data_IF_586276519558
#
_entry.id   IF_586276519558
#
_cell.length_a   1.000
_cell.length_b   1.000
_cell.length_c   1.000
_cell.angle_alpha   90.00
_cell.angle_beta   90.00
_cell.angle_gamma   90.00
#
_symmetry.space_group_name_H-M   'P 1'
#
loop_
_entity.id
_entity.type
_entity.pdbx_description
1 polymer ?
#
# COMPACT_ATOMS: atom_id res chain seq x y z
N UNK A 1 -58.83 3.82 14.08
CA UNK A 1 -58.43 4.89 13.80
C UNK A 1 -57.90 5.81 15.31
N UNK A 2 -56.88 6.01 15.70
CA UNK A 2 -56.21 6.80 16.60
C UNK A 2 -54.91 7.44 15.96
N UNK A 3 -54.57 8.72 15.79
CA UNK A 3 -52.96 8.93 15.05
C UNK A 3 -52.45 9.54 16.13
N UNK A 4 -50.93 9.76 15.87
CA UNK A 4 -49.39 10.75 16.11
C UNK A 4 -49.54 11.22 17.61
N UNK A 5 -48.44 11.73 18.20
CA UNK A 5 -46.86 11.92 17.85
C UNK A 5 -46.22 11.59 18.82
N UNK A 6 -45.31 11.55 19.36
CA UNK A 6 -44.09 12.60 20.04
C UNK A 6 -44.67 13.74 21.05
N UNK A 7 -43.99 13.43 22.22
CA UNK A 7 -43.84 14.35 23.25
C UNK A 7 -42.36 14.84 23.19
N UNK A 8 -42.36 16.48 23.06
CA UNK A 8 -41.56 16.79 23.13
C UNK A 8 -41.16 18.04 24.14
N UNK A 9 -40.39 17.09 25.68
CA UNK A 9 -40.02 17.58 26.67
C UNK A 9 -38.28 18.25 26.60
N UNK A 10 -37.51 18.95 27.44
CA UNK A 10 -38.25 19.92 28.35
C UNK A 10 -36.46 21.19 27.89
N UNK A 11 -37.38 22.46 28.67
CA UNK A 11 -36.11 23.96 29.15
C UNK A 11 -35.45 23.51 29.66
N UNK A 12 -34.64 24.48 29.53
CA UNK A 12 -33.29 25.67 30.31
C UNK A 12 -32.99 24.67 31.15
N UNK A 13 -31.15 25.19 30.57
CA UNK A 13 -29.98 25.38 31.33
C UNK A 13 -30.09 25.32 33.09
N UNK A 14 -29.03 25.17 33.95
CA UNK A 14 -27.56 25.89 33.91
C UNK A 14 -26.98 24.79 34.80
N UNK A 15 -25.42 25.58 34.23
CA UNK A 15 -24.38 25.88 35.68
C UNK A 15 -23.25 24.51 35.62
N UNK A 16 -22.09 24.58 35.11
CA UNK A 16 -20.84 24.40 35.83
C UNK A 16 -20.23 23.19 36.30
N UNK A 17 -19.21 21.94 35.68
CA UNK A 17 -18.42 22.34 36.10
C UNK A 17 -16.92 21.23 35.29
N UNK A 18 -15.79 22.28 35.37
CA UNK A 18 -14.41 21.52 35.13
C UNK A 18 -14.26 20.22 34.80
N UNK A 19 -13.25 20.02 33.17
CA UNK A 19 -12.28 19.53 33.64
C UNK A 19 -11.44 19.48 32.15
N UNK A 20 -9.98 20.51 31.68
CA UNK A 20 -9.10 19.89 31.26
C UNK A 20 -9.15 20.10 30.19
N UNK A 21 -8.81 21.10 29.13
CA UNK A 21 -7.79 21.29 27.92
C UNK A 21 -6.80 22.24 28.01
N UNK A 22 -5.96 22.34 28.11
CA UNK A 22 -4.65 23.33 28.07
C UNK A 22 -3.71 22.52 26.09
N UNK A 23 -3.09 23.05 25.69
CA UNK A 23 -2.41 24.98 25.72
C UNK A 23 -3.28 25.36 24.14
N UNK A 24 -3.29 26.60 24.16
CA UNK A 24 -2.84 27.64 23.27
C UNK A 24 -1.75 28.20 23.35
N UNK A 25 -0.61 27.69 22.83
CA UNK A 25 0.44 28.90 22.57
C UNK A 25 0.60 28.92 21.54
N UNK A 26 0.23 31.01 21.08
CA UNK A 26 0.55 31.94 20.31
C UNK A 26 2.09 31.79 19.79
N UNK A 27 2.91 31.32 19.07
CA UNK A 27 4.52 32.07 18.97
C UNK A 27 5.35 32.38 17.98
N UNK A 28 5.23 33.56 18.20
CA UNK A 28 5.75 34.53 16.80
C UNK A 28 7.50 33.38 16.41
N UNK A 29 6.81 33.69 15.19
CA UNK A 29 8.19 33.08 14.23
C UNK A 29 9.02 34.82 13.63
N UNK A 30 9.80 34.76 13.94
CA UNK A 30 10.84 36.35 13.54
C UNK A 30 11.14 36.25 12.05
N UNK A 31 11.26 37.64 11.62
CA UNK A 31 11.80 37.74 10.36
C UNK A 31 13.33 37.58 10.69
N UNK A 32 14.28 36.59 10.43
CA UNK A 32 15.37 36.31 9.66
C UNK A 32 15.74 34.80 9.48
N UNK A 33 15.99 34.24 8.71
CA UNK A 33 16.50 33.27 8.55
C UNK A 33 16.33 32.41 6.93
N UNK A 34 17.64 32.77 6.19
CA UNK A 34 17.63 32.01 5.01
C UNK A 34 17.88 30.42 5.48
N UNK A 35 16.76 29.58 5.28
CA UNK A 35 16.77 28.25 5.54
C UNK A 35 16.28 27.99 3.55
N UNK A 36 17.56 27.45 3.33
CA UNK A 36 17.31 26.55 2.23
C UNK A 36 16.72 26.27 2.08
N UNK A 37 15.22 26.11 1.22
CA UNK A 37 13.74 25.24 0.77
C UNK A 37 14.61 24.06 -0.27
N UNK A 38 14.74 23.01 0.92
CA UNK A 38 14.66 21.76 0.09
C UNK A 38 13.07 21.81 -0.19
N UNK A 39 12.97 21.58 -1.54
CA UNK A 39 11.59 21.00 -1.91
C UNK A 39 11.40 19.82 -0.92
N UNK A 40 10.27 19.95 -0.72
CA UNK A 40 9.90 18.26 0.05
C UNK A 40 9.32 17.93 -1.82
N UNK A 41 10.61 17.27 -2.28
CA UNK A 41 9.87 16.46 -3.26
C UNK A 41 8.82 15.37 -2.88
N UNK A 42 7.50 15.53 -2.76
CA UNK A 42 6.30 14.20 -2.41
C UNK A 42 6.71 13.20 -3.38
N UNK A 43 7.41 12.52 -3.51
CA UNK A 43 7.80 11.28 -4.33
C UNK A 43 5.86 10.57 -4.30
N UNK A 44 5.45 10.87 -5.56
CA UNK A 44 4.00 10.52 -5.11
C UNK A 44 4.10 9.22 -5.85
N UNK A 45 4.54 7.76 -4.47
CA UNK A 45 4.36 6.36 -4.74
C UNK A 45 2.91 6.31 -5.56
N UNK A 46 2.92 5.54 -6.79
CA UNK A 46 2.24 5.46 -7.89
C UNK A 46 1.36 3.95 -7.39
N UNK A 47 0.15 4.15 -6.96
CA UNK A 47 -0.75 3.02 -6.54
C UNK A 47 -1.27 2.34 -8.55
N UNK A 48 -0.88 0.82 -9.02
CA UNK A 48 -1.54 0.61 -10.05
C UNK A 48 -2.03 -1.08 -9.86
N UNK A 49 -2.82 -1.63 -10.43
CA UNK A 49 -3.84 -2.71 -10.08
C UNK A 49 -2.92 -3.58 -11.26
N UNK A 50 -3.00 -4.79 -10.91
CA UNK A 50 -2.27 -6.46 -11.92
C UNK A 50 -2.30 -7.40 -11.40
N UNK A 51 -2.20 -7.98 -12.08
CA UNK A 51 -2.17 -8.96 -11.44
C UNK A 51 -0.26 -10.16 -11.39
N UNK A 52 -0.27 -11.00 -10.42
CA UNK A 52 0.97 -11.59 -10.09
C UNK A 52 0.70 -12.86 -10.48
N UNK A 53 1.83 -14.02 -11.12
CA UNK A 53 1.65 -15.43 -11.73
C UNK A 53 2.70 -15.75 -10.97
N UNK A 54 2.76 -16.79 -10.06
CA UNK A 54 4.08 -17.79 -9.65
C UNK A 54 3.67 -19.26 -10.24
N UNK A 55 4.52 -19.63 -10.88
CA UNK A 55 4.65 -21.41 -11.17
C UNK A 55 5.62 -21.67 -11.32
N UNK A 56 6.06 -23.17 -10.88
CA UNK A 56 7.37 -23.27 -10.21
C UNK A 56 8.16 -22.98 -10.07
N UNK A 57 9.28 -22.01 -10.82
CA UNK A 57 10.75 -21.40 -10.28
C UNK A 57 10.47 -19.78 -10.79
N UNK A 58 9.37 -19.43 -11.63
CA UNK A 58 8.85 -18.18 -11.60
C UNK A 58 8.22 -17.30 -11.90
N UNK A 59 8.14 -16.22 -11.52
CA UNK A 59 7.71 -14.97 -11.27
C UNK A 59 7.04 -14.25 -12.64
N UNK A 60 5.93 -14.17 -12.96
CA UNK A 60 5.05 -13.08 -13.77
C UNK A 60 4.71 -12.26 -13.75
N UNK A 61 4.71 -10.65 -13.29
CA UNK A 61 3.82 -9.56 -12.53
C UNK A 61 3.59 -8.66 -14.36
N UNK A 62 2.05 -8.51 -14.05
CA UNK A 62 1.69 -7.55 -15.15
C UNK A 62 0.90 -6.72 -15.23
N UNK A 63 1.40 -5.07 -14.60
CA UNK A 63 0.38 -4.40 -14.75
C UNK A 63 -0.95 -3.88 -15.35
N UNK A 64 -2.52 -4.34 -14.99
CA UNK A 64 -3.69 -4.07 -15.70
C UNK A 64 -3.70 -2.95 -16.99
N UNK A 65 -3.24 -1.96 -16.14
CA UNK A 65 -3.49 -0.11 -17.09
C UNK A 65 -2.15 0.15 -17.90
N UNK A 66 -1.02 -1.00 -17.88
CA UNK A 66 0.15 -0.46 -18.67
C UNK A 66 0.63 -2.05 -19.29
N UNK A 67 0.32 -1.73 -20.80
CA UNK A 67 0.98 -2.97 -21.63
C UNK A 67 2.49 -2.77 -21.87
N UNK A 68 3.05 -1.67 -21.39
CA UNK A 68 4.51 -1.24 -21.68
C UNK A 68 5.43 -1.94 -21.02
N UNK A 69 5.47 -2.54 -20.31
CA UNK A 69 6.42 -3.44 -19.31
C UNK A 69 5.59 -4.52 -18.81
N UNK A 70 6.19 -5.36 -18.33
CA UNK A 70 6.39 -6.79 -16.88
C UNK A 70 7.28 -6.66 -16.39
N UNK A 71 7.18 -7.50 -15.22
CA UNK A 71 8.01 -8.22 -14.07
C UNK A 71 8.46 -9.31 -14.37
N UNK A 72 9.47 -9.98 -14.77
CA UNK A 72 10.11 -10.88 -15.12
C UNK A 72 10.55 -11.60 -13.93
N UNK A 73 10.15 -12.81 -12.94
CA UNK A 73 11.32 -13.44 -11.53
C UNK A 73 11.31 -14.51 -11.85
N UNK A 74 12.84 -14.64 -11.40
CA UNK A 74 13.35 -16.53 -10.79
C UNK A 74 13.03 -16.40 -9.31
N UNK A 75 12.31 -17.21 -8.87
CA UNK A 75 12.27 -17.81 -7.41
C UNK A 75 13.72 -18.65 -6.79
N UNK A 76 13.65 -18.45 -6.03
CA UNK A 76 15.20 -19.12 -5.13
C UNK A 76 14.47 -20.86 -4.97
N UNK A 77 12.93 -20.35 -4.24
CA UNK A 77 12.56 -21.26 -3.74
C UNK A 77 11.90 -22.64 -4.58
N UNK A 78 11.56 -23.67 -4.53
CA UNK A 78 10.64 -24.02 -5.32
C UNK A 78 9.15 -24.05 -4.63
N UNK A 79 8.34 -23.30 -5.27
CA UNK A 79 6.64 -23.11 -4.89
C UNK A 79 6.21 -24.18 -5.17
N UNK A 80 4.97 -24.59 -4.29
CA UNK A 80 4.24 -25.80 -4.80
C UNK A 80 3.75 -25.80 -6.36
N UNK A 81 3.86 -26.86 -6.73
CA UNK A 81 3.41 -27.08 -8.58
C UNK A 81 2.53 -26.22 -8.71
N UNK A 82 1.42 -26.42 -8.47
CA UNK A 82 0.25 -25.86 -9.21
C UNK A 82 0.95 -24.30 -9.45
N UNK A 83 0.19 -24.03 -10.61
CA UNK A 83 0.51 -22.48 -10.99
C UNK A 83 -0.66 -21.78 -10.37
N UNK A 84 -0.30 -20.32 -9.57
CA UNK A 84 -1.43 -19.69 -9.45
C UNK A 84 -1.30 -18.06 -9.81
N UNK A 85 -2.72 -17.78 -9.86
CA UNK A 85 -2.65 -16.22 -10.48
C UNK A 85 -3.06 -15.64 -9.14
N UNK A 86 -2.10 -14.37 -9.14
CA UNK A 86 -2.86 -13.53 -7.59
C UNK A 86 -3.59 -12.09 -8.63
N UNK A 87 -4.66 -11.97 -8.43
CA UNK A 87 -5.57 -10.82 -9.00
C UNK A 87 -6.89 -10.87 -7.37
N UNK A 88 -7.04 -9.65 -7.64
CA UNK A 88 -6.24 -8.46 -7.62
C UNK A 88 -5.06 -7.79 -7.30
N UNK A 89 -3.97 -7.36 -7.43
CA UNK A 89 -2.75 -6.98 -7.06
C UNK A 89 -2.58 -5.61 -7.00
N UNK A 90 -2.15 -5.22 -5.92
CA UNK A 90 -1.42 -3.56 -6.19
C UNK A 90 0.38 -3.51 -6.12
N UNK A 91 0.20 -2.66 -7.05
CA UNK A 91 1.77 -2.49 -7.02
C UNK A 91 2.41 -1.33 -6.82
N UNK A 92 3.56 -0.79 -5.80
CA UNK A 92 3.61 0.05 -5.03
C UNK A 92 4.62 0.81 -5.66
N UNK A 93 5.34 1.77 -6.24
CA UNK A 93 6.34 2.52 -6.71
C UNK A 93 6.35 3.95 -7.41
N UNK A 94 7.48 3.92 -7.67
CA UNK A 94 8.03 5.69 -8.83
C UNK A 94 8.13 5.10 -10.13
N UNK A 95 8.54 3.76 -10.29
CA UNK A 95 9.32 4.35 -11.86
C UNK A 95 9.21 2.25 -11.92
N UNK A 96 9.38 2.08 -13.00
CA UNK A 96 8.90 0.36 -13.63
C UNK A 96 10.41 -0.73 -12.80
N UNK A 97 11.63 0.32 -13.42
CA UNK A 97 12.69 -0.45 -13.17
C UNK A 97 12.71 -0.55 -11.69
N UNK A 98 12.04 0.37 -10.45
CA UNK A 98 12.09 -0.04 -8.92
C UNK A 98 11.67 -1.84 -8.94
N UNK A 99 11.16 -2.69 -9.87
CA UNK A 99 11.10 -4.13 -9.76
C UNK A 99 11.96 -5.05 -10.50
N UNK A 100 13.18 -4.07 -10.08
CA UNK A 100 14.83 -5.20 -10.63
C UNK A 100 15.09 -5.55 -9.47
N UNK A 101 15.73 -6.75 -9.38
CA UNK A 101 16.51 -7.23 -8.63
C UNK A 101 16.08 -7.86 -7.97
N UNK A 102 16.83 -8.07 -6.52
CA UNK A 102 15.99 -9.60 -5.24
C UNK A 102 15.05 -8.46 -4.83
N UNK A 103 13.71 -9.56 -4.68
CA UNK A 103 12.88 -9.34 -4.00
C UNK A 103 12.40 -10.44 -2.87
N UNK A 104 11.51 -10.34 -1.66
CA UNK A 104 11.25 -11.31 -0.43
C UNK A 104 9.68 -10.53 -0.31
N UNK A 105 9.29 -11.99 0.17
CA UNK A 105 7.80 -11.55 0.26
C UNK A 105 7.38 -13.16 0.65
N UNK A 106 6.16 -12.69 1.28
CA UNK A 106 4.80 -13.98 1.82
C UNK A 106 3.92 -13.96 1.17
N UNK A 107 3.35 -15.48 0.61
CA UNK A 107 1.85 -15.33 0.28
C UNK A 107 1.20 -16.68 1.48
N UNK A 108 0.40 -16.05 1.61
CA UNK A 108 -0.76 -16.64 3.62
C UNK A 108 -1.26 -16.01 3.64
N UNK A 109 -2.19 -16.61 4.55
CA UNK A 109 -3.11 -15.89 5.28
C UNK A 109 -4.10 -14.94 4.71
N UNK A 110 -4.78 -15.21 3.31
CA UNK A 110 -5.66 -14.58 2.62
C UNK A 110 -4.93 -13.12 1.75
N UNK A 111 -3.43 -13.19 1.67
CA UNK A 111 -2.73 -11.90 1.33
C UNK A 111 -1.47 -12.66 0.51
N UNK A 112 -0.86 -11.91 -0.29
CA UNK A 112 0.59 -11.99 -1.05
C UNK A 112 0.82 -10.53 -0.90
N UNK A 113 2.30 -10.65 -0.50
CA UNK A 113 3.39 -9.45 -0.18
C UNK A 113 4.66 -9.64 -0.62
N UNK A 114 4.99 -9.18 -1.63
CA UNK A 114 6.74 -9.24 -2.48
C UNK A 114 6.79 -7.68 -2.04
N UNK A 115 8.08 -7.20 -1.69
CA UNK A 115 9.47 -6.17 -1.35
C UNK A 115 10.59 -6.68 -2.51
N UNK A 116 10.50 -5.15 -3.47
CA UNK A 116 12.00 -5.23 -3.52
C UNK A 116 13.09 -4.45 -2.76
N UNK A 117 14.19 -5.22 -2.45
CA UNK A 117 15.14 -4.50 -0.86
C UNK A 117 15.69 -3.51 -1.37
N UNK A 118 16.23 -3.02 -2.76
CA UNK A 118 17.06 -1.89 -3.66
C UNK A 118 15.75 -0.80 -3.39
N UNK A 119 14.38 -1.21 -3.78
CA UNK A 119 13.74 0.09 -4.15
C UNK A 119 12.83 0.43 -3.24
N UNK A 120 12.52 -0.60 -2.34
CA UNK A 120 10.91 -0.35 -1.56
C UNK A 120 10.03 -0.69 -2.27
N UNK A 121 10.00 -1.02 -3.38
CA UNK A 121 8.56 -1.26 -4.57
C UNK A 121 8.28 -2.43 -3.67
N UNK A 122 6.82 -2.60 -4.25
CA UNK A 122 5.69 -3.45 -2.96
C UNK A 122 4.65 -4.16 -4.28
N UNK A 123 4.44 -5.55 -4.27
CA UNK A 123 3.21 -5.65 -4.84
C UNK A 123 2.14 -6.93 -3.73
N UNK A 124 1.29 -6.14 -3.79
CA UNK A 124 0.17 -6.46 -2.46
C UNK A 124 -0.94 -6.74 -2.84
N UNK A 125 -1.58 -8.22 -2.98
CA UNK A 125 -2.71 -8.65 -3.24
C UNK A 125 -3.16 -9.37 -2.59
N UNK A 126 -4.24 -10.25 -2.44
CA UNK A 126 -4.83 -11.44 -2.07
C UNK A 126 -4.28 -12.73 -2.59
N UNK A 127 -4.30 -13.73 -1.39
CA UNK A 127 -3.53 -14.80 -1.64
C UNK A 127 -4.60 -15.97 -1.34
N UNK A 128 -5.66 -17.10 -2.47
CA UNK A 128 -6.06 -18.66 -1.58
C UNK A 128 -5.89 -19.06 -1.77
N UNK A 129 -4.10 -19.37 -1.52
CA UNK A 129 -3.17 -20.40 -1.13
C UNK A 129 -2.29 -20.51 0.19
N UNK A 130 -2.01 -21.45 0.83
CA UNK A 130 -1.78 -21.20 1.77
C UNK A 130 -0.10 -20.74 2.46
N UNK A 131 0.55 -20.61 3.50
CA UNK A 131 1.39 -19.87 4.02
C UNK A 131 2.77 -20.37 3.68
N UNK A 132 3.55 -19.52 3.07
CA UNK A 132 4.58 -19.72 2.73
C UNK A 132 5.84 -18.64 2.50
N UNK A 133 6.86 -18.53 2.35
CA UNK A 133 7.77 -17.54 1.76
C UNK A 133 8.29 -17.65 0.67
N UNK A 134 8.53 -16.36 -0.31
CA UNK A 134 9.21 -16.15 -1.25
C UNK A 134 10.17 -15.38 -1.34
N UNK A 135 11.45 -15.88 -2.28
CA UNK A 135 12.25 -14.86 -2.59
C UNK A 135 12.73 -15.09 -3.91
N UNK A 136 13.29 -14.09 -4.88
CA UNK A 136 13.88 -14.58 -5.98
C UNK A 136 14.58 -13.16 -6.13
N UNK A 137 15.03 -13.26 -7.70
CA UNK A 137 15.52 -12.12 -8.35
C UNK A 137 14.71 -11.69 -9.69
N UNK A 138 14.51 -10.62 -10.22
CA UNK A 138 13.47 -9.80 -10.87
C UNK A 138 14.56 -8.77 -11.68
N UNK A 139 13.69 -9.03 -13.45
CA UNK A 139 14.16 -8.01 -14.57
C UNK A 139 12.65 -6.99 -15.21
N UNK A 140 12.60 -6.38 -15.34
CA UNK A 140 11.47 -5.48 -16.04
C UNK A 140 12.07 -5.58 -17.46
N UNK A 141 11.05 -6.14 -17.94
CA UNK A 141 11.29 -6.39 -19.57
C UNK A 141 9.64 -4.92 -20.02
N UNK A 142 10.73 -4.24 -21.19
CA UNK A 142 9.89 -3.71 -22.26
C UNK A 142 9.27 -3.95 -23.14
N UNK A 143 8.02 -3.94 -23.27
CA UNK A 143 7.24 -4.51 -24.62
C UNK A 143 6.80 -3.64 -26.03
#
# INVERSE_FOLDING_TARGET
>A
MRPFLVCLLAAVLPAASFASQEPFCEDKISRTGRLFGRPAFYDLEEKMPGYVFLAENHLRAEPLDNLDWIVLGKLEDEIPKDPFKFQPVTYTLNKPQDFEGEFEGHVGRGEISLVWKKSGASMIGRSPIGDFKVKGTSVVLYT
#
